data_IF_538683322755
#
_entry.id   IF_538683322755
#
_cell.length_a   1.000
_cell.length_b   1.000
_cell.length_c   1.000
_cell.angle_alpha   90.00
_cell.angle_beta   90.00
_cell.angle_gamma   90.00
#
_symmetry.space_group_name_H-M   'P 1'
#
loop_
_entity.id
_entity.type
_entity.pdbx_description
1 polymer ?
#
# COMPACT_ATOMS: atom_id res chain seq x y z
N UNK A 1 0.95 -31.76 -0.95
CA UNK A 1 0.32 -33.34 -1.62
C UNK A 1 -1.09 -32.61 -2.78
N UNK A 2 -1.56 -31.92 -1.62
CA UNK A 2 -2.94 -31.76 -2.53
C UNK A 2 -3.00 -31.04 -3.33
N UNK A 3 -2.34 -30.09 -4.01
CA UNK A 3 -1.79 -28.85 -5.00
C UNK A 3 -1.54 -30.30 -6.10
N UNK A 4 -0.72 -31.09 -6.02
CA UNK A 4 0.00 -31.99 -7.32
C UNK A 4 -1.05 -32.78 -7.13
N UNK A 5 -2.07 -33.09 -6.41
CA UNK A 5 -3.24 -34.48 -6.44
C UNK A 5 -4.40 -33.56 -7.45
N UNK A 6 -4.40 -31.97 -7.12
CA UNK A 6 -5.34 -31.19 -7.93
C UNK A 6 -5.05 -30.80 -9.26
N UNK A 7 -3.88 -30.97 -9.71
CA UNK A 7 -2.96 -31.01 -10.83
C UNK A 7 -3.27 -31.69 -11.88
N UNK A 8 -2.82 -32.94 -11.54
CA UNK A 8 -2.75 -34.13 -11.94
C UNK A 8 -3.70 -34.35 -13.05
N UNK A 9 -4.83 -34.41 -13.16
CA UNK A 9 -5.79 -34.22 -14.11
C UNK A 9 -5.76 -33.25 -15.17
N UNK A 10 -4.66 -32.82 -15.03
CA UNK A 10 -4.86 -31.45 -16.23
C UNK A 10 -6.15 -30.61 -16.15
N UNK A 11 -6.28 -29.78 -14.75
CA UNK A 11 -7.76 -28.99 -15.15
C UNK A 11 -7.38 -27.75 -15.98
N UNK A 12 -8.45 -27.75 -16.28
CA UNK A 12 -8.47 -26.06 -17.27
C UNK A 12 -8.51 -25.02 -16.44
N UNK A 13 -8.82 -25.31 -14.71
CA UNK A 13 -8.92 -23.79 -13.96
C UNK A 13 -8.53 -24.23 -12.94
N UNK A 14 -7.66 -23.85 -12.16
CA UNK A 14 -7.79 -24.23 -10.79
C UNK A 14 -8.48 -23.66 -9.54
N UNK A 15 -9.17 -23.27 -8.84
CA UNK A 15 -9.93 -22.75 -7.77
C UNK A 15 -9.20 -22.95 -6.15
N UNK A 16 -8.30 -22.40 -5.81
CA UNK A 16 -7.96 -22.13 -4.49
C UNK A 16 -8.40 -21.16 -3.63
N UNK A 17 -9.23 -21.72 -2.66
CA UNK A 17 -9.86 -20.80 -1.36
C UNK A 17 -8.72 -20.85 -0.28
N UNK A 18 -8.24 -20.11 0.11
CA UNK A 18 -7.34 -19.61 1.54
C UNK A 18 -5.88 -21.05 1.84
N UNK A 19 -5.78 -21.22 0.55
CA UNK A 19 -4.85 -22.68 0.17
C UNK A 19 -3.81 -22.24 1.46
N UNK A 20 -3.21 -21.18 2.59
CA UNK A 20 -2.06 -21.08 2.62
C UNK A 20 -2.66 -20.52 4.27
N UNK A 21 -3.60 -20.71 4.58
CA UNK A 21 -3.98 -20.19 5.66
C UNK A 21 -3.86 -21.33 7.34
N UNK A 22 -3.84 -22.30 6.89
CA UNK A 22 -3.14 -23.29 8.03
C UNK A 22 -1.85 -23.51 8.04
N UNK A 23 -0.75 -22.96 7.14
CA UNK A 23 0.58 -23.03 7.16
C UNK A 23 1.22 -21.55 8.25
N UNK A 24 2.11 -22.12 8.95
CA UNK A 24 3.47 -21.04 9.12
C UNK A 24 4.16 -20.39 8.32
N UNK A 25 4.44 -19.33 8.64
CA UNK A 25 5.13 -18.35 7.84
C UNK A 25 6.20 -18.79 7.11
N UNK A 26 7.21 -19.89 7.32
CA UNK A 26 8.08 -20.47 6.27
C UNK A 26 7.72 -21.44 5.47
N UNK A 27 6.36 -22.00 5.89
CA UNK A 27 6.39 -23.44 5.03
C UNK A 27 5.40 -22.49 4.05
N UNK A 28 4.60 -21.31 4.28
CA UNK A 28 3.57 -20.49 3.49
C UNK A 28 4.24 -19.71 2.15
N UNK A 29 5.74 -19.33 2.99
CA UNK A 29 6.45 -18.62 1.81
C UNK A 29 7.31 -19.77 0.61
N UNK A 30 7.49 -20.99 1.01
CA UNK A 30 8.16 -21.94 0.61
C UNK A 30 6.71 -22.71 -0.49
N UNK A 31 5.84 -22.87 0.23
CA UNK A 31 4.76 -23.50 -0.85
C UNK A 31 4.11 -22.47 -2.02
N UNK A 32 4.17 -21.02 -1.88
CA UNK A 32 3.79 -20.32 -2.60
C UNK A 32 4.46 -19.99 -3.72
N UNK A 33 5.62 -20.38 -3.38
CA UNK A 33 7.02 -20.10 -4.68
C UNK A 33 6.51 -21.86 -5.98
N UNK A 34 6.45 -22.77 -4.79
CA UNK A 34 6.62 -23.65 -5.87
C UNK A 34 5.14 -24.08 -6.21
N UNK A 35 4.20 -23.39 -5.66
CA UNK A 35 2.59 -23.59 -6.43
C UNK A 35 3.15 -22.66 -7.64
N UNK A 36 3.13 -21.32 -7.43
CA UNK A 36 3.03 -20.20 -8.72
C UNK A 36 4.03 -21.06 -10.16
N UNK A 37 5.29 -21.56 -9.80
CA UNK A 37 6.32 -21.62 -10.54
C UNK A 37 5.66 -23.27 -11.45
N UNK A 38 4.08 -23.70 -10.24
CA UNK A 38 4.20 -24.88 -11.27
C UNK A 38 2.81 -24.68 -12.09
N UNK A 39 2.11 -23.61 -11.34
CA UNK A 39 1.00 -22.98 -12.71
C UNK A 39 1.38 -22.31 -13.83
N UNK A 40 2.19 -22.10 -13.39
CA UNK A 40 3.78 -21.34 -14.60
C UNK A 40 3.79 -22.56 -15.91
N UNK A 41 4.55 -23.38 -15.83
CA UNK A 41 5.15 -24.53 -15.69
C UNK A 41 4.00 -25.08 -16.88
N UNK A 42 2.97 -25.56 -16.06
CA UNK A 42 1.66 -26.09 -16.71
C UNK A 42 1.02 -25.17 -17.16
N UNK A 43 0.59 -23.97 -17.39
CA UNK A 43 0.13 -23.00 -18.14
C UNK A 43 -1.42 -23.30 -17.49
N UNK A 44 -1.86 -23.64 -16.67
CA UNK A 44 -2.91 -23.54 -15.97
C UNK A 44 -3.20 -22.23 -15.39
N UNK A 45 -4.94 -21.60 -15.58
CA UNK A 45 -4.72 -20.95 -15.08
C UNK A 45 -5.63 -21.07 -13.84
N UNK A 46 -5.09 -20.36 -12.52
CA UNK A 46 -5.85 -20.13 -11.44
C UNK A 46 -6.68 -19.08 -11.02
N UNK A 47 -7.65 -19.50 -9.75
CA UNK A 47 -8.25 -18.47 -8.99
C UNK A 47 -7.72 -18.88 -7.90
N UNK A 48 -7.41 -17.58 -6.94
CA UNK A 48 -6.96 -17.68 -5.82
C UNK A 48 -7.76 -16.26 -4.60
N UNK A 49 -8.92 -17.30 -3.98
CA UNK A 49 -9.75 -16.37 -3.48
C UNK A 49 -8.49 -16.39 -1.58
N UNK A 50 -8.15 -15.24 -1.45
CA UNK A 50 -7.42 -14.22 -0.24
C UNK A 50 -7.68 -13.35 0.18
N UNK A 51 -7.27 -13.70 1.55
CA UNK A 51 -7.42 -11.75 2.63
C UNK A 51 -5.91 -11.66 2.58
N UNK A 52 -4.84 -12.33 2.49
CA UNK A 52 -3.60 -11.81 2.53
C UNK A 52 -2.92 -11.26 1.72
N UNK A 53 -2.72 -9.93 1.39
CA UNK A 53 -2.12 -9.39 0.97
C UNK A 53 -1.32 -9.35 0.20
N UNK A 54 0.00 -9.64 0.75
CA UNK A 54 1.13 -10.57 0.32
C UNK A 54 1.25 -11.90 -0.66
N UNK A 55 -0.67 -12.46 -0.15
CA UNK A 55 -0.44 -14.00 -1.01
C UNK A 55 -1.01 -12.96 -2.34
N UNK A 56 -1.62 -12.15 -2.50
CA UNK A 56 -2.42 -11.89 -3.65
C UNK A 56 -0.98 -10.87 -4.55
N UNK A 57 0.04 -10.38 -4.12
CA UNK A 57 0.83 -9.96 -4.82
C UNK A 57 1.92 -10.92 -4.87
N UNK A 58 2.29 -11.94 -4.45
CA UNK A 58 3.20 -12.96 -4.80
C UNK A 58 2.63 -13.93 -5.93
N UNK A 59 1.49 -14.16 -5.83
CA UNK A 59 0.98 -15.28 -6.63
C UNK A 59 -0.06 -14.46 -8.05
N UNK A 60 -0.58 -13.60 -7.92
CA UNK A 60 -1.43 -12.48 -9.10
C UNK A 60 -1.08 -11.98 -9.90
N UNK A 61 -1.36 -11.89 -11.35
CA UNK A 61 -1.40 -11.23 -12.15
C UNK A 61 -2.39 -9.97 -12.46
N UNK A 62 -3.77 -10.66 -11.95
CA UNK A 62 -5.00 -9.59 -11.92
C UNK A 62 -5.41 -9.65 -10.37
N UNK A 63 -6.30 -9.38 -10.14
CA UNK A 63 -7.22 -8.72 -8.81
C UNK A 63 -8.64 -8.21 -8.89
N UNK A 64 -9.49 -8.87 -7.96
CA UNK A 64 -10.78 -8.70 -8.01
C UNK A 64 -10.82 -8.42 -6.48
N UNK A 65 -11.05 -7.57 -6.25
CA UNK A 65 -11.44 -6.69 -4.88
C UNK A 65 -12.76 -6.78 -4.50
N UNK A 66 -12.93 -7.93 -3.86
CA UNK A 66 -14.77 -8.05 -3.21
C UNK A 66 -15.27 -7.37 -1.72
N UNK A 67 -15.93 -6.55 -1.93
CA UNK A 67 -16.36 -5.95 -0.23
C UNK A 67 -17.80 -6.59 -0.67
N UNK A 68 -18.58 -7.00 0.63
CA UNK A 68 -20.15 -7.18 0.98
C UNK A 68 -20.51 -7.74 -0.30
N UNK A 69 -19.78 -8.93 -1.32
CA UNK A 69 -20.08 -9.94 -1.61
C UNK A 69 -20.39 -9.28 -3.35
N UNK A 70 -19.59 -8.22 -3.65
CA UNK A 70 -20.00 -7.68 -4.53
C UNK A 70 -18.42 -6.99 -5.14
N UNK A 71 -18.27 -7.19 -6.50
CA UNK A 71 -17.07 -6.73 -6.94
C UNK A 71 -17.12 -5.48 -7.35
N UNK A 72 -15.69 -4.80 -6.29
CA UNK A 72 -15.62 -3.19 -6.27
C UNK A 72 -14.37 -2.66 -7.13
N UNK A 73 -13.44 -3.38 -7.83
CA UNK A 73 -12.41 -3.26 -8.14
C UNK A 73 -11.87 -4.28 -9.06
N UNK A 74 -11.68 -4.42 -10.43
CA UNK A 74 -10.95 -5.59 -11.45
C UNK A 74 -9.57 -4.98 -12.36
N UNK A 75 -8.25 -5.42 -12.24
CA UNK A 75 -7.62 -4.87 -12.70
C UNK A 75 -6.20 -5.66 -12.86
N UNK A 76 -5.25 -5.34 -13.75
CA UNK A 76 -4.02 -5.76 -13.13
C UNK A 76 -3.26 -5.52 -11.51
N UNK A 77 -2.51 -6.53 -11.16
CA UNK A 77 -2.21 -5.90 -9.86
C UNK A 77 -1.67 -5.14 -9.46
N UNK A 78 -0.60 -4.50 -10.24
CA UNK A 78 0.20 -2.79 -10.27
C UNK A 78 -1.06 -1.82 -10.15
N UNK A 79 -2.08 -1.80 -11.00
CA UNK A 79 -3.08 -1.04 -10.98
C UNK A 79 -4.06 -0.62 -9.68
N UNK A 80 -4.59 -1.94 -9.78
CA UNK A 80 -5.48 -2.06 -8.46
C UNK A 80 -4.71 -1.37 -7.00
N UNK A 81 -3.29 -1.80 -6.98
CA UNK A 81 -2.95 -2.21 -5.98
C UNK A 81 -2.10 0.37 -5.80
N UNK A 82 -2.13 0.33 -6.49
CA UNK A 82 -1.14 1.46 -7.09
C UNK A 82 -2.43 3.02 -6.92
N UNK A 83 -4.08 2.08 -7.45
CA UNK A 83 -4.59 3.00 -7.74
C UNK A 83 -6.01 2.57 -7.08
N UNK A 84 -6.11 2.36 -5.98
CA UNK A 84 -7.75 2.01 -5.51
C UNK A 84 -8.84 3.16 -5.69
N UNK A 85 -10.01 2.10 -6.42
CA UNK A 85 -10.86 2.83 -6.88
C UNK A 85 -11.73 3.67 -6.12
N UNK A 86 -11.96 3.19 -4.65
CA UNK A 86 -12.56 4.29 -3.51
C UNK A 86 -12.07 3.76 -2.07
N UNK A 87 -12.57 4.26 -1.32
CA UNK A 87 -12.02 4.59 0.33
C UNK A 87 -12.01 3.14 0.45
N UNK A 88 -13.34 2.46 0.34
CA UNK A 88 -13.19 0.89 1.25
C UNK A 88 -12.57 0.09 0.25
N UNK A 89 -12.40 0.26 -0.92
CA UNK A 89 -10.81 -0.45 -1.62
C UNK A 89 -9.63 -0.56 -1.30
N UNK A 90 -9.24 0.94 -1.17
CA UNK A 90 -7.82 1.59 -0.25
C UNK A 90 -7.54 1.01 1.13
N UNK A 91 -8.89 0.91 2.03
CA UNK A 91 -8.54 0.11 3.24
C UNK A 91 -8.39 -1.06 3.36
N UNK A 92 -9.28 -2.19 2.17
CA UNK A 92 -9.15 -3.77 2.10
C UNK A 92 -7.68 -3.83 1.69
N UNK A 93 -7.21 -2.68 0.85
CA UNK A 93 -5.34 -3.11 0.42
C UNK A 93 -4.46 -2.37 1.13
N UNK A 94 -4.82 -2.23 2.53
CA UNK A 94 -4.24 -2.02 3.83
C UNK A 94 -3.36 -0.71 3.85
N UNK A 95 -4.45 0.27 2.51
CA UNK A 95 -3.77 1.57 3.09
C UNK A 95 -4.23 2.40 3.84
N UNK A 96 -3.26 2.60 5.07
CA UNK A 96 -3.41 3.03 6.70
C UNK A 96 -3.85 4.86 6.45
N UNK A 97 -3.31 5.72 5.79
CA UNK A 97 -3.81 6.53 5.92
C UNK A 97 -4.57 7.28 4.22
N UNK A 98 -6.26 7.28 4.91
CA UNK A 98 -6.83 7.78 3.31
C UNK A 98 -7.75 9.03 4.80
N UNK A 99 -6.84 10.17 3.87
CA UNK A 99 -7.26 11.71 4.60
C UNK A 99 -8.28 12.44 3.55
N UNK A 100 -9.67 13.61 3.81
CA UNK A 100 -9.45 14.32 3.56
C UNK A 100 -9.17 15.33 3.04
N UNK A 101 -9.00 15.82 1.63
CA UNK A 101 -8.32 16.65 1.17
C UNK A 101 -8.80 17.04 0.37
N UNK A 102 -8.56 18.56 -0.75
CA UNK A 102 -9.47 19.43 -1.55
C UNK A 102 -7.98 19.91 -2.50
N UNK A 103 -8.24 19.69 -3.94
CA UNK A 103 -7.31 20.07 -4.67
C UNK A 103 -7.10 21.90 -5.04
N UNK A 104 -6.02 22.49 -4.75
CA UNK A 104 -5.65 23.43 -4.59
C UNK A 104 -5.37 24.26 -6.15
N UNK A 105 -4.43 23.27 -7.16
CA UNK A 105 -3.93 23.62 -8.42
C UNK A 105 -3.01 22.60 -8.84
N UNK A 106 -3.12 22.50 -10.49
CA UNK A 106 -2.75 21.60 -10.93
C UNK A 106 -0.93 22.39 -11.63
N UNK A 107 0.04 21.85 -11.63
CA UNK A 107 0.80 22.72 -12.13
C UNK A 107 1.88 21.52 -13.18
N UNK A 108 2.26 21.79 -13.89
CA UNK A 108 3.74 20.96 -14.66
C UNK A 108 3.26 19.42 -14.52
N UNK A 109 2.11 18.68 -14.11
CA UNK A 109 1.92 17.29 -13.93
C UNK A 109 2.05 17.37 -12.50
N UNK A 110 1.74 17.89 -11.69
CA UNK A 110 2.05 18.25 -10.40
C UNK A 110 0.61 18.62 -9.69
N UNK A 111 -0.33 18.03 -8.85
CA UNK A 111 -1.66 18.76 -8.48
C UNK A 111 -0.98 19.29 -6.67
N UNK A 112 -1.15 20.11 -6.33
CA UNK A 112 -1.26 20.66 -4.99
C UNK A 112 -2.83 20.33 -4.53
N UNK A 113 -2.44 19.97 -3.29
CA UNK A 113 -3.57 19.48 -2.66
C UNK A 113 -3.29 19.40 -0.72
N UNK A 114 -4.74 20.23 -0.68
CA UNK A 114 -4.81 20.50 0.77
C UNK A 114 -5.03 19.33 1.58
N UNK A 115 -4.60 18.65 2.92
CA UNK A 115 -4.94 17.90 3.81
C UNK A 115 -5.02 18.61 5.15
N UNK A 116 -5.85 19.13 5.66
CA UNK A 116 -5.98 19.98 6.77
C UNK A 116 -5.17 21.29 6.67
N UNK A 117 -4.44 21.79 6.92
CA UNK A 117 -3.68 22.81 6.78
C UNK A 117 -2.45 22.30 6.28
N UNK A 118 -1.75 21.52 5.57
CA UNK A 118 -0.71 20.63 4.58
C UNK A 118 -0.96 20.77 3.63
N UNK A 119 0.26 21.46 3.15
CA UNK A 119 0.11 21.10 1.48
C UNK A 119 0.97 19.55 0.95
N UNK A 120 0.10 19.00 0.43
CA UNK A 120 1.09 17.83 -0.50
C UNK A 120 0.67 18.27 -2.47
N UNK A 121 2.05 17.58 -2.68
CA UNK A 121 2.30 17.47 -4.11
C UNK A 121 1.95 16.05 -4.11
N UNK A 122 1.24 15.98 -5.53
CA UNK A 122 0.85 14.62 -6.04
C UNK A 122 1.06 14.59 -7.37
N UNK A 123 1.25 13.55 -7.74
CA UNK A 123 1.89 13.28 -9.23
C UNK A 123 0.59 13.22 -9.84
N UNK A 124 0.24 14.05 -11.26
CA UNK A 124 -1.13 14.37 -11.57
C UNK A 124 -1.30 13.00 -12.91
N UNK A 125 -1.76 12.26 -12.73
CA UNK A 125 -2.22 10.75 -12.80
C UNK A 125 -3.40 10.79 -14.14
N UNK A 126 -4.12 11.53 -13.53
CA UNK A 126 -6.06 11.65 -14.12
C UNK A 126 -6.11 13.73 -13.97
N UNK A 127 -6.64 14.22 -14.99
CA UNK A 127 -6.97 15.47 -14.49
C UNK A 127 -8.07 15.80 -13.73
N UNK A 128 -7.48 16.21 -12.36
CA UNK A 128 -8.66 16.56 -11.38
C UNK A 128 -8.76 18.29 -11.04
N UNK A 129 -9.74 18.69 -11.55
CA UNK A 129 -9.96 19.99 -11.25
C UNK A 129 -10.04 20.74 -9.89
N UNK A 130 -8.76 21.60 -10.14
CA UNK A 130 -9.04 22.64 -8.56
C UNK A 130 -10.67 22.87 -8.07
N UNK A 131 -10.40 23.04 -6.58
CA UNK A 131 -11.67 22.70 -5.84
C UNK A 131 -12.45 21.70 -5.65
N UNK A 132 -11.66 20.32 -6.15
CA UNK A 132 -12.45 19.05 -6.53
C UNK A 132 -12.50 18.89 -4.59
N UNK A 133 -13.07 17.67 -4.26
CA UNK A 133 -12.94 17.13 -2.82
C UNK A 133 -12.24 16.03 -3.04
N UNK A 134 -11.15 15.18 -2.76
CA UNK A 134 -10.53 14.10 -2.72
C UNK A 134 -9.84 13.79 -1.19
N UNK A 135 -9.94 12.13 -1.63
CA UNK A 135 -8.88 11.86 -0.39
C UNK A 135 -8.00 11.29 -0.89
N UNK A 136 -7.36 12.05 -0.01
CA UNK A 136 -5.43 11.86 -0.05
C UNK A 136 -4.87 9.99 0.42
N UNK A 137 -4.46 9.29 -0.31
CA UNK A 137 -4.30 7.78 0.03
C UNK A 137 -2.84 7.89 0.37
N UNK A 138 -2.13 7.25 1.44
CA UNK A 138 -1.08 7.38 1.82
C UNK A 138 -0.52 5.99 2.37
N UNK A 139 0.46 4.89 1.81
CA UNK A 139 1.00 3.74 2.53
C UNK A 139 1.86 4.46 3.63
N UNK A 140 2.03 3.77 4.68
CA UNK A 140 2.88 4.21 5.69
C UNK A 140 4.24 3.41 5.71
N UNK A 141 4.84 2.35 4.33
CA UNK A 141 5.42 2.09 3.48
C UNK A 141 6.44 2.84 2.77
N UNK A 142 5.44 3.87 2.26
CA UNK A 142 6.13 5.20 1.39
C UNK A 142 6.56 5.97 2.19
N UNK A 143 6.32 6.22 3.37
CA UNK A 143 6.94 7.36 4.18
C UNK A 143 8.28 7.24 4.78
N UNK A 144 9.01 7.69 4.49
CA UNK A 144 10.71 8.23 4.77
C UNK A 144 10.76 9.04 5.90
N UNK A 145 11.68 8.76 6.73
CA UNK A 145 12.00 9.75 8.13
C UNK A 145 13.20 9.97 7.97
N UNK A 146 13.62 11.12 7.92
CA UNK A 146 14.73 11.84 7.76
C UNK A 146 15.12 12.85 9.48
N UNK A 147 15.67 12.77 10.01
CA UNK A 147 16.60 13.81 10.68
C UNK A 147 17.15 15.07 10.67
N UNK A 148 17.72 15.10 9.32
CA UNK A 148 17.76 16.29 9.03
C UNK A 148 17.28 16.92 7.86
N UNK A 149 17.33 18.15 7.65
CA UNK A 149 16.52 19.00 6.45
C UNK A 149 17.27 18.58 4.80
N UNK A 150 16.17 18.01 4.47
CA UNK A 150 16.50 17.72 2.48
C UNK A 150 17.50 18.20 2.05
N UNK A 151 18.48 18.20 1.20
CA UNK A 151 19.21 18.42 0.66
C UNK A 151 17.76 18.93 -0.79
N UNK A 152 18.82 18.77 -1.80
CA UNK A 152 17.85 18.46 -3.06
C UNK A 152 17.65 17.29 -3.60
N UNK A 153 16.32 16.82 -3.44
CA UNK A 153 16.01 15.54 -3.65
C UNK A 153 14.96 14.99 -4.77
N UNK A 154 14.26 14.49 -4.99
CA UNK A 154 13.03 13.18 -6.02
C UNK A 154 11.84 13.89 -5.48
N UNK A 155 11.90 13.60 -3.87
CA UNK A 155 10.84 13.58 -2.91
C UNK A 155 10.45 15.48 -2.74
N UNK A 156 8.78 15.50 -2.93
CA UNK A 156 8.40 16.88 -3.12
C UNK A 156 7.85 16.89 -1.65
N UNK A 157 7.17 15.99 -0.90
CA UNK A 157 6.81 16.18 0.39
C UNK A 157 7.71 15.79 1.47
N UNK A 158 7.54 17.20 2.04
CA UNK A 158 8.61 17.03 3.12
C UNK A 158 8.44 17.75 4.39
N UNK A 159 7.74 16.69 5.22
CA UNK A 159 6.27 17.22 6.37
C UNK A 159 7.16 17.46 7.53
N UNK A 160 7.15 18.01 8.63
CA UNK A 160 7.27 18.58 9.53
C UNK A 160 6.34 17.30 10.57
N UNK A 161 7.08 16.69 11.51
CA UNK A 161 6.33 15.50 11.95
C UNK A 161 7.16 15.26 12.98
N UNK A 162 5.84 15.48 14.16
CA UNK A 162 6.55 14.76 15.59
C UNK A 162 6.13 13.23 15.93
N UNK A 163 7.11 12.26 16.68
CA UNK A 163 6.96 11.16 16.89
C UNK A 163 5.82 10.86 17.67
N UNK A 164 4.72 9.93 17.74
CA UNK A 164 3.37 10.17 19.04
C UNK A 164 3.75 8.93 19.66
N UNK A 165 3.80 7.72 18.80
CA UNK A 165 4.27 6.29 19.38
C UNK A 165 5.05 5.59 18.64
N UNK A 166 5.67 4.43 19.17
CA UNK A 166 6.07 3.65 18.09
C UNK A 166 5.60 1.97 18.49
N UNK A 167 5.26 1.14 17.73
CA UNK A 167 5.14 -0.37 18.04
C UNK A 167 5.78 -1.03 16.98
N UNK A 168 6.17 -2.09 17.67
CA UNK A 168 7.30 -2.67 17.09
C UNK A 168 6.45 -3.99 16.53
N UNK A 169 6.70 -4.47 15.42
CA UNK A 169 5.81 -5.47 14.52
C UNK A 169 6.96 -6.98 14.24
N UNK A 170 7.60 -7.19 14.70
CA UNK A 170 8.90 -8.14 14.17
C UNK A 170 10.08 -7.59 13.81
N UNK A 171 10.47 -7.64 12.67
CA UNK A 171 11.67 -6.77 12.27
C UNK A 171 11.44 -5.75 11.63
N UNK A 172 10.68 -4.81 12.04
CA UNK A 172 10.04 -3.62 11.58
C UNK A 172 9.38 -3.05 12.74
N UNK A 173 9.73 -1.59 12.82
CA UNK A 173 8.73 -0.83 13.90
C UNK A 173 7.52 0.26 12.82
N UNK A 174 5.98 0.13 13.27
CA UNK A 174 5.53 1.07 12.90
C UNK A 174 5.67 2.31 13.85
N UNK A 175 5.72 3.42 13.38
CA UNK A 175 6.31 4.69 13.76
C UNK A 175 4.30 6.14 13.90
N UNK A 176 3.68 6.44 14.62
CA UNK A 176 2.97 6.95 14.42
C UNK A 176 3.15 8.51 14.52
N UNK A 177 2.92 9.27 14.13
CA UNK A 177 3.49 10.45 13.42
C UNK A 177 2.32 11.52 13.52
N UNK A 178 2.70 12.65 14.18
CA UNK A 178 1.89 13.91 13.83
C UNK A 178 2.00 14.85 13.00
N UNK A 179 1.48 15.01 11.79
CA UNK A 179 1.96 15.77 10.73
C UNK A 179 1.07 16.84 10.44
N UNK A 180 0.19 17.43 11.40
CA UNK A 180 -0.92 18.15 11.27
C UNK A 180 -1.82 17.17 11.01
N UNK A 181 -1.75 16.52 10.33
CA UNK A 181 -2.92 15.52 10.54
C UNK A 181 -2.22 13.82 10.47
N UNK A 182 -2.94 12.68 11.34
CA UNK A 182 -1.95 11.65 11.81
C UNK A 182 -1.65 10.86 10.41
N UNK A 183 -0.57 10.49 10.53
CA UNK A 183 0.16 9.18 9.25
C UNK A 183 1.27 8.14 10.11
N UNK A 184 1.22 7.33 9.75
CA UNK A 184 1.99 6.30 10.00
C UNK A 184 3.07 5.71 8.88
N UNK A 185 4.06 5.68 9.64
CA UNK A 185 5.78 5.01 8.72
C UNK A 185 5.95 3.48 9.17
N UNK A 186 6.12 2.91 8.22
CA UNK A 186 6.85 1.48 8.50
C UNK A 186 8.76 1.19 8.74
N UNK A 187 9.25 1.57 9.46
CA UNK A 187 10.66 1.64 8.96
C UNK A 187 11.67 0.39 9.76
N UNK A 188 12.69 -0.13 9.60
CA UNK A 188 13.40 -1.38 10.29
C UNK A 188 13.71 -0.83 11.84
N UNK A 189 14.04 -1.67 13.03
CA UNK A 189 14.36 -1.26 13.94
C UNK A 189 15.87 -0.74 14.04
N UNK A 190 16.35 -0.93 13.48
CA UNK A 190 17.79 -0.81 12.92
C UNK A 190 17.47 1.01 12.37
N UNK A 191 16.66 1.36 11.62
CA UNK A 191 16.51 2.50 11.28
C UNK A 191 16.24 3.52 12.49
N UNK A 192 15.04 3.25 13.57
CA UNK A 192 14.67 3.32 14.48
C UNK A 192 16.55 4.05 15.55
N UNK A 193 16.65 2.72 15.88
CA UNK A 193 18.22 3.01 16.66
C UNK A 193 19.10 4.11 16.27
N UNK A 194 19.66 4.05 14.53
CA UNK A 194 20.45 4.65 13.86
C UNK A 194 19.79 6.43 13.99
N UNK A 195 18.49 6.58 14.01
CA UNK A 195 17.83 7.76 13.66
C UNK A 195 17.93 8.31 15.49
N UNK A 196 17.49 7.39 16.80
CA UNK A 196 17.56 8.36 17.95
C UNK A 196 15.45 8.34 18.08
N UNK A 197 14.78 7.60 17.32
CA UNK A 197 13.43 7.74 17.72
C UNK A 197 12.84 7.38 18.40
N UNK A 198 12.02 8.06 19.06
CA UNK A 198 11.62 8.07 20.46
C UNK A 198 10.25 9.11 20.49
N UNK A 199 9.07 8.56 20.94
CA UNK A 199 8.37 9.43 21.52
C UNK A 199 8.14 10.99 21.90
N UNK A 200 7.92 12.22 21.46
CA UNK A 200 8.42 13.58 21.09
C UNK A 200 8.81 14.41 20.48
N UNK A 201 10.22 12.80 19.84
CA UNK A 201 10.97 13.05 18.71
C UNK A 201 10.53 13.89 17.31
N UNK A 202 11.12 15.47 17.27
CA UNK A 202 10.80 15.88 15.76
C UNK A 202 11.74 15.08 14.71
N UNK A 203 11.02 14.82 13.67
CA UNK A 203 11.61 14.31 12.58
C UNK A 203 10.74 14.77 11.28
N UNK A 204 11.63 14.95 9.85
CA UNK A 204 10.97 15.15 8.99
C UNK A 204 10.15 13.62 8.40
N UNK A 205 9.05 13.65 7.72
CA UNK A 205 7.99 12.44 7.15
C UNK A 205 8.68 13.22 5.74
N UNK A 206 9.03 12.25 4.79
CA UNK A 206 9.19 12.52 3.49
C UNK A 206 8.52 11.65 2.84
N UNK A 207 7.68 12.29 1.50
CA UNK A 207 6.64 11.37 0.41
C UNK A 207 6.89 12.01 -0.87
N UNK A 208 7.02 10.89 -1.81
CA UNK A 208 7.17 10.95 -2.64
C UNK A 208 5.79 11.27 -3.94
N UNK A 209 5.72 12.54 -4.43
CA UNK A 209 4.67 12.67 -5.15
C UNK A 209 3.66 11.86 -5.91
N UNK A 210 4.47 10.59 -6.14
CA UNK A 210 4.15 9.69 -7.15
C UNK A 210 3.58 8.60 -6.09
N UNK A 211 3.76 8.40 -4.80
CA UNK A 211 3.30 7.40 -4.05
C UNK A 211 2.34 7.83 -2.89
N UNK A 212 1.85 9.10 -3.32
CA UNK A 212 0.20 9.77 -2.56
C UNK A 212 -0.85 9.43 -3.47
N UNK A 213 -2.09 8.84 -3.44
CA UNK A 213 -2.84 8.32 -4.52
C UNK A 213 -4.40 9.40 -4.28
N UNK A 214 -4.66 10.05 -4.67
CA UNK A 214 -6.20 10.58 -5.30
C UNK A 214 -7.16 9.48 -5.55
N UNK A 215 -8.38 9.66 -4.57
CA UNK A 215 -9.21 9.23 -4.55
C UNK A 215 -10.66 10.22 -4.69
N UNK A 216 -11.84 10.02 -5.68
CA UNK A 216 -12.61 10.97 -5.92
C UNK A 216 -13.57 10.89 -4.30
N UNK A 217 -13.99 12.32 -3.74
CA UNK A 217 -14.48 11.99 -2.85
C UNK A 217 -16.07 12.42 -3.24
N UNK A 218 -16.90 11.39 -3.95
CA UNK A 218 -18.23 11.15 -4.10
C UNK A 218 -19.33 11.58 -3.06
#
# INVERSE_FOLDING_TARGET
MAFASALTPGPRLLLLDEPFAALDAPARLRLRREVRALLHATGTPAVLVTHDRTEALAMGDAVAVVIGGRVRQVGPMSDVFSRPADVAVAASLGIEAVLPARVVASSCGVLEVRVANVLLHVAERDPIAPGSDVYACIRAEDVTLETRSPGLASTRNHLAARVVAIASEGPIDRVALDCGFPLDALITRRSREELNLAPGAQVTAAIKATSVHLVPRS
#
